data_IF_088930710737
#
_entry.id   IF_088930710737
#
_cell.length_a   1.000
_cell.length_b   1.000
_cell.length_c   1.000
_cell.angle_alpha   90.00
_cell.angle_beta   90.00
_cell.angle_gamma   90.00
#
_symmetry.space_group_name_H-M   'P 1'
#
loop_
_entity.id
_entity.type
_entity.pdbx_description
1 polymer ?
#
# COMPACT_ATOMS: atom_id res chain seq x y z
N UNK A 1 11.86 -7.65 0.60
CA UNK A 1 11.06 -7.99 -0.28
C UNK A 1 10.07 -7.75 0.31
N UNK A 2 9.32 -6.30 -0.11
CA UNK A 2 7.72 -5.76 0.65
C UNK A 2 6.93 -5.63 -0.32
N UNK A 3 5.63 -6.85 -0.02
CA UNK A 3 3.98 -6.21 -0.26
C UNK A 3 3.59 -5.63 0.19
N UNK A 4 2.83 -4.91 -1.05
CA UNK A 4 2.06 -3.71 -0.70
C UNK A 4 0.29 -4.45 -0.95
N UNK A 5 -0.67 -4.89 -0.11
CA UNK A 5 -1.99 -4.30 -1.22
C UNK A 5 -2.31 -2.92 -1.19
N UNK A 6 -2.77 -2.54 -2.59
CA UNK A 6 -3.08 -1.53 -2.90
C UNK A 6 -4.79 -1.39 -2.58
N UNK A 7 -5.30 -0.57 -2.31
CA UNK A 7 -6.56 0.00 -2.18
C UNK A 7 -7.22 1.42 -2.95
N UNK A 8 -8.58 1.06 -2.99
CA UNK A 8 -8.69 2.54 -3.90
C UNK A 8 -10.02 3.04 -3.03
N UNK A 9 -10.20 4.01 -2.01
CA UNK A 9 -11.41 4.57 -1.80
C UNK A 9 -11.97 4.85 -2.61
N UNK A 10 -13.86 4.37 -2.26
CA UNK A 10 -14.51 4.90 -3.23
C UNK A 10 -14.93 5.65 -2.06
N UNK A 11 -15.03 6.89 -2.58
CA UNK A 11 -15.56 7.99 -2.06
C UNK A 11 -17.47 7.89 -1.32
N UNK A 12 -18.23 7.19 -2.78
CA UNK A 12 -19.34 7.34 -2.83
C UNK A 12 -20.11 6.03 -1.77
N UNK A 13 -19.28 4.95 -2.20
CA UNK A 13 -19.48 3.95 -1.26
C UNK A 13 -19.29 3.59 0.20
N UNK A 14 -18.35 4.33 0.64
CA UNK A 14 -17.24 4.38 2.18
C UNK A 14 -17.02 2.52 2.24
N UNK A 15 -16.67 2.37 0.64
CA UNK A 15 -15.68 0.87 0.62
C UNK A 15 -14.23 1.02 -0.05
N UNK A 16 -13.95 -0.12 -0.02
CA UNK A 16 -12.41 0.24 -0.41
C UNK A 16 -11.98 -1.24 -1.05
N UNK A 17 -11.93 -0.59 -2.39
CA UNK A 17 -11.87 -1.78 -3.24
C UNK A 17 -10.24 -2.22 -3.64
N UNK A 18 -9.78 -3.18 -3.44
CA UNK A 18 -8.36 -4.05 -3.52
C UNK A 18 -8.33 -3.79 -4.92
N UNK A 19 -7.75 -3.37 -5.59
CA UNK A 19 -7.37 -2.91 -7.29
C UNK A 19 -5.83 -3.71 -7.48
N UNK A 20 -4.95 -4.07 -6.67
CA UNK A 20 -3.63 -4.73 -6.83
C UNK A 20 -3.23 -5.17 -5.76
N UNK A 21 -1.83 -5.70 -6.18
CA UNK A 21 -0.66 -5.61 -5.26
C UNK A 21 0.84 -5.67 -5.54
N UNK A 22 0.83 -4.29 -5.08
CA UNK A 22 3.30 -4.29 -5.20
C UNK A 22 3.68 -4.85 -4.99
N UNK A 23 4.59 -5.51 -5.52
CA UNK A 23 5.78 -5.99 -4.91
C UNK A 23 7.29 -5.27 -5.01
N UNK A 24 7.46 -4.70 -3.59
CA UNK A 24 8.80 -3.75 -4.06
C UNK A 24 9.96 -5.04 -3.39
N UNK A 25 10.44 -5.18 -4.69
CA UNK A 25 11.86 -6.07 -5.14
C UNK A 25 12.96 -5.36 -4.04
N UNK A 26 13.51 -4.12 -4.16
CA UNK A 26 14.59 -3.10 -3.51
C UNK A 26 14.62 -3.65 -1.99
N UNK A 27 15.79 -3.82 -1.30
CA UNK A 27 16.30 -3.92 -0.16
C UNK A 27 16.57 -2.28 0.35
N UNK A 28 16.84 -1.49 -0.46
CA UNK A 28 16.87 -0.10 0.04
C UNK A 28 16.00 0.79 -0.50
N UNK A 29 15.06 1.29 0.64
CA UNK A 29 14.07 2.58 0.65
C UNK A 29 14.08 3.77 0.31
N UNK A 30 15.96 3.60 0.26
CA UNK A 30 16.52 5.40 -0.19
C UNK A 30 15.89 5.78 0.82
N UNK A 31 16.17 5.63 1.94
CA UNK A 31 15.75 6.56 3.30
C UNK A 31 14.08 6.91 3.43
N UNK A 32 13.22 6.37 2.60
CA UNK A 32 11.96 6.22 2.53
C UNK A 32 11.30 5.34 4.02
N UNK A 33 10.31 5.69 4.74
CA UNK A 33 9.58 4.40 5.19
C UNK A 33 8.78 3.66 4.15
N UNK A 34 8.44 2.42 4.97
CA UNK A 34 7.81 1.17 3.36
C UNK A 34 6.36 1.96 3.33
N UNK A 35 5.50 2.79 4.10
CA UNK A 35 4.60 3.33 3.32
C UNK A 35 4.78 4.77 2.58
N UNK A 36 5.62 5.36 2.36
CA UNK A 36 6.11 6.63 1.52
C UNK A 36 6.37 5.72 0.04
N UNK A 37 7.46 5.01 0.44
CA UNK A 37 7.74 4.21 -1.03
C UNK A 37 6.48 3.73 -1.45
N UNK A 38 6.40 3.07 -0.85
CA UNK A 38 4.71 2.13 -1.53
C UNK A 38 3.99 2.88 -2.10
N UNK A 39 3.18 4.43 -1.49
CA UNK A 39 2.29 5.19 -1.88
C UNK A 39 2.67 5.83 -3.00
N UNK A 40 4.24 6.13 -3.09
CA UNK A 40 4.63 6.77 -4.43
C UNK A 40 4.65 5.26 -5.53
N UNK A 41 4.73 4.05 -5.67
CA UNK A 41 5.05 3.04 -5.90
C UNK A 41 3.85 2.96 -6.41
N UNK A 42 2.48 2.89 -5.71
CA UNK A 42 1.48 2.83 -6.05
C UNK A 42 0.56 3.93 -7.02
N UNK A 43 0.84 5.17 -6.48
CA UNK A 43 0.58 6.30 -7.84
C UNK A 43 1.14 6.07 -9.03
N UNK A 44 2.32 5.57 -9.41
CA UNK A 44 2.51 5.39 -10.32
C UNK A 44 2.46 4.29 -11.33
N UNK A 45 2.00 2.87 -10.66
CA UNK A 45 1.31 2.15 -11.30
C UNK A 45 0.18 1.91 -10.92
N UNK A 46 -0.83 2.43 -10.63
CA UNK A 46 -2.31 2.59 -10.30
C UNK A 46 -2.91 3.86 -10.69
N UNK A 47 -2.07 5.13 -10.61
CA UNK A 47 -2.73 5.99 -10.57
C UNK A 47 -3.39 6.29 -11.97
N UNK A 48 -3.03 5.80 -13.06
CA UNK A 48 -3.59 5.82 -14.02
C UNK A 48 -4.74 5.08 -14.42
N UNK A 49 -5.12 4.12 -13.31
CA UNK A 49 -6.36 3.30 -13.38
C UNK A 49 -7.47 4.10 -13.09
N UNK A 50 -7.24 4.75 -12.29
CA UNK A 50 -8.40 5.23 -11.40
C UNK A 50 -8.62 6.85 -11.30
N UNK A 51 -9.07 7.57 -11.01
CA UNK A 51 -9.70 8.73 -11.88
C UNK A 51 -8.94 9.76 -10.44
N UNK A 52 -9.19 9.58 -9.38
CA UNK A 52 -8.86 10.15 -8.14
C UNK A 52 -7.30 9.61 -7.59
N UNK A 53 -6.11 9.72 -7.95
CA UNK A 53 -4.75 9.51 -7.61
C UNK A 53 -5.05 8.93 -5.96
N UNK A 54 -5.41 10.15 -5.43
CA UNK A 54 -5.13 10.88 -4.15
C UNK A 54 -6.65 9.88 -2.97
N UNK A 55 -6.73 8.75 -3.98
CA UNK A 55 -7.96 8.14 -2.96
C UNK A 55 -7.12 6.79 -3.40
N UNK A 56 -6.31 6.60 -3.62
CA UNK A 56 -4.94 5.18 -3.67
C UNK A 56 -4.50 5.28 -2.49
N UNK A 57 -4.28 4.29 -1.72
CA UNK A 57 -3.78 3.75 -0.40
C UNK A 57 -3.32 2.45 -0.18
N UNK A 58 -2.28 2.41 0.48
CA UNK A 58 -1.42 1.19 0.79
C UNK A 58 -1.35 0.75 2.18
N UNK A 59 -1.39 -0.81 1.82
CA UNK A 59 -1.07 -1.49 3.40
C UNK A 59 -0.11 -2.42 3.31
N UNK A 60 1.64 -2.12 3.58
CA UNK A 60 2.42 -3.13 4.07
C UNK A 60 1.75 -4.61 4.45
N UNK A 61 2.37 -5.47 3.76
CA UNK A 61 1.78 -6.84 4.53
C UNK A 61 2.36 -7.05 5.98
N UNK A 62 3.82 -6.84 5.97
CA UNK A 62 4.77 -6.65 6.91
C UNK A 62 4.23 -5.90 8.74
N UNK A 63 3.38 -5.04 8.44
CA UNK A 63 2.61 -4.55 9.06
C UNK A 63 1.59 -5.50 10.11
N UNK A 64 1.52 -6.96 9.73
CA UNK A 64 0.86 -8.20 10.10
C UNK A 64 2.02 -9.07 11.36
N UNK A 65 2.94 -8.21 10.92
CA UNK A 65 3.61 -9.56 11.76
C UNK A 65 4.37 -8.82 12.77
N UNK A 66 3.80 -7.95 13.55
CA UNK A 66 4.09 -6.57 14.57
C UNK A 66 3.10 -6.93 15.78
N UNK A 67 1.64 -7.52 15.50
CA UNK A 67 0.66 -7.96 16.08
C UNK A 67 0.07 -8.55 16.86
N UNK A 68 0.84 -9.97 16.54
CA UNK A 68 0.78 -11.22 17.41
C UNK A 68 1.81 -12.30 18.54
N UNK A 69 2.58 -11.66 18.61
CA UNK A 69 3.52 -12.50 19.21
C UNK A 69 4.14 -11.69 20.68
N UNK A 70 3.45 -10.52 21.36
CA UNK A 70 3.58 -10.48 22.80
C UNK A 70 2.18 -10.35 23.44
N UNK A 71 1.33 -11.23 23.73
CA UNK A 71 0.84 -10.95 25.17
C UNK A 71 1.57 -12.14 26.40
N UNK A 72 1.89 -11.92 27.09
CA UNK A 72 1.97 -12.81 28.27
C UNK A 72 1.38 -13.50 29.11
#
# INVERSE_FOLDING_TARGET
MITYKVFLKNRDLEKEDLIGVLIERRNDLRGKTQVKSGSEWAELFFGNLVEDKRAIFIVPDELKSMDLSEAP
#
